data_IF_734117381484
#
_entry.id   IF_734117381484
#
_cell.length_a   1.000
_cell.length_b   1.000
_cell.length_c   1.000
_cell.angle_alpha   90.00
_cell.angle_beta   90.00
_cell.angle_gamma   90.00
#
_symmetry.space_group_name_H-M   'P 1'
#
loop_
_entity.id
_entity.type
_entity.pdbx_description
1 polymer ?
#
# COMPACT_ATOMS: atom_id res chain seq x y z
N UNK A 1 -13.44 23.80 11.71
CA UNK A 1 -12.09 22.91 11.76
C UNK A 1 -12.66 20.81 10.96
N UNK A 2 -13.73 20.84 10.22
CA UNK A 2 -14.12 19.42 9.82
C UNK A 2 -13.83 19.74 8.54
N UNK A 3 -13.84 20.61 7.56
CA UNK A 3 -13.44 20.60 5.86
C UNK A 3 -11.67 20.45 5.85
N UNK A 4 -11.07 21.27 6.83
CA UNK A 4 -9.58 20.82 6.17
C UNK A 4 -9.63 19.44 6.81
N UNK A 5 -10.16 19.17 7.79
CA UNK A 5 -9.82 17.73 8.20
C UNK A 5 -10.09 16.63 7.11
N UNK A 6 -10.97 16.76 6.44
CA UNK A 6 -11.55 16.20 5.29
C UNK A 6 -11.10 16.09 3.82
N UNK A 7 -10.39 17.45 3.54
CA UNK A 7 -9.80 17.67 2.31
C UNK A 7 -8.42 16.89 2.75
N UNK A 8 -7.72 17.06 3.75
CA UNK A 8 -6.50 16.11 4.16
C UNK A 8 -6.44 15.18 3.63
N UNK A 9 -7.99 14.18 4.50
CA UNK A 9 -8.11 12.46 4.16
C UNK A 9 -8.28 12.31 2.65
N UNK A 10 -8.61 13.05 2.28
CA UNK A 10 -9.48 12.88 0.53
C UNK A 10 -8.13 12.69 -0.55
N UNK A 11 -7.31 14.13 0.32
CA UNK A 11 -5.95 13.90 -0.71
C UNK A 11 -5.02 12.71 -0.26
N UNK A 12 -4.69 12.44 0.38
CA UNK A 12 -3.97 11.00 1.22
C UNK A 12 -4.77 10.22 0.51
N UNK A 13 -6.20 10.04 0.59
CA UNK A 13 -6.53 8.90 -0.66
C UNK A 13 -5.84 8.60 -1.68
N UNK A 14 -6.42 10.28 -2.62
CA UNK A 14 -5.93 10.26 -3.78
C UNK A 14 -3.82 9.67 -3.75
N UNK A 15 -3.35 9.88 -2.86
CA UNK A 15 -1.96 9.73 -2.72
C UNK A 15 -1.53 8.29 -2.66
N UNK A 16 -2.33 7.72 -1.91
CA UNK A 16 -2.56 6.08 -1.79
C UNK A 16 -3.12 5.25 -3.05
N UNK A 17 -4.02 5.67 -3.91
CA UNK A 17 -4.52 5.54 -5.28
C UNK A 17 -2.95 5.11 -6.19
N UNK A 18 -2.84 6.39 -5.96
CA UNK A 18 -1.57 7.41 -7.14
C UNK A 18 -0.37 6.26 -7.10
N UNK A 19 0.15 6.02 -5.92
CA UNK A 19 0.70 5.16 -5.58
C UNK A 19 0.68 2.94 -5.93
N UNK A 20 -0.82 2.81 -5.67
CA UNK A 20 -1.02 1.46 -5.49
C UNK A 20 -0.94 1.75 -7.17
N UNK A 21 -1.82 2.33 -7.64
CA UNK A 21 -1.72 2.33 -9.26
C UNK A 21 -0.65 2.10 -10.04
N UNK A 22 0.65 2.77 -9.63
CA UNK A 22 1.63 2.99 -10.02
C UNK A 22 2.84 1.76 -10.29
N UNK A 23 2.33 1.76 -8.77
CA UNK A 23 3.15 -0.07 -8.32
C UNK A 23 2.91 -1.16 -9.15
N UNK A 24 1.44 -1.18 -8.79
CA UNK A 24 0.78 -2.29 -9.49
C UNK A 24 1.21 -2.20 -11.55
N UNK A 25 1.24 -1.02 -12.01
CA UNK A 25 1.54 -0.98 -13.27
C UNK A 25 2.56 -1.16 -13.74
N UNK A 26 3.55 -0.73 -13.38
CA UNK A 26 5.47 -1.06 -13.23
C UNK A 26 5.86 -2.35 -12.88
N UNK A 27 5.25 -2.84 -12.13
CA UNK A 27 4.88 -4.34 -12.13
C UNK A 27 4.47 -5.72 -13.12
N UNK A 28 3.31 -4.83 -13.29
CA UNK A 28 2.65 -5.44 -14.68
C UNK A 28 3.59 -5.90 -15.85
N UNK A 29 3.78 -4.28 -15.96
CA UNK A 29 4.81 -4.25 -17.24
C UNK A 29 6.30 -4.84 -17.27
N UNK A 30 6.49 -5.46 -15.97
CA UNK A 30 7.70 -6.04 -16.29
C UNK A 30 7.71 -7.45 -16.47
N UNK A 31 7.02 -8.14 -16.92
CA UNK A 31 6.67 -9.46 -17.69
C UNK A 31 7.51 -10.28 -16.51
N UNK A 32 6.69 -10.41 -15.16
CA UNK A 32 7.24 -11.03 -14.13
C UNK A 32 6.19 -11.38 -13.02
N UNK A 33 6.84 -12.61 -12.27
CA UNK A 33 6.04 -13.33 -11.08
C UNK A 33 5.48 -12.99 -9.69
N UNK A 34 5.46 -11.40 -9.67
CA UNK A 34 5.22 -10.68 -7.97
C UNK A 34 3.45 -10.64 -8.77
N UNK A 35 2.93 -11.90 -8.52
CA UNK A 35 1.61 -11.59 -9.04
C UNK A 35 0.75 -11.45 -8.17
N UNK A 36 1.31 -11.64 -6.81
CA UNK A 36 0.65 -11.48 -5.17
C UNK A 36 0.75 -9.97 -5.29
N UNK A 37 1.95 -9.45 -5.60
CA UNK A 37 2.07 -7.99 -5.54
C UNK A 37 1.13 -7.05 -6.31
N UNK A 38 1.07 -7.40 -7.56
CA UNK A 38 0.40 -7.11 -8.40
C UNK A 38 -1.28 -7.15 -8.25
N UNK A 39 -1.65 -8.71 -7.57
CA UNK A 39 -3.26 -8.94 -6.92
C UNK A 39 -3.22 -7.47 -6.05
N UNK A 40 -2.67 -7.91 -5.15
CA UNK A 40 -2.42 -6.81 -3.62
C UNK A 40 -2.71 -5.34 -3.97
N UNK A 41 -1.99 -4.94 -4.77
CA UNK A 41 -2.14 -3.24 -4.88
C UNK A 41 -3.08 -2.80 -5.99
N UNK A 42 -4.01 -3.80 -6.81
CA UNK A 42 -4.97 -3.73 -7.42
C UNK A 42 -5.89 -4.05 -7.02
N UNK A 43 -6.26 -4.77 -5.55
CA UNK A 43 -7.61 -4.68 -4.64
C UNK A 43 -7.41 -3.62 -4.52
N UNK A 44 -6.32 -3.08 -3.86
CA UNK A 44 -6.08 -1.92 -2.91
C UNK A 44 -6.79 -0.57 -3.54
N UNK A 45 -6.35 -0.80 -4.92
CA UNK A 45 -6.77 0.61 -5.96
C UNK A 45 -7.69 0.75 -6.22
N UNK A 46 -8.93 -0.70 -6.28
CA UNK A 46 -10.24 -0.84 -6.91
C UNK A 46 -10.96 0.03 -5.50
N UNK A 47 -10.31 -0.64 -4.21
CA UNK A 47 -11.05 -0.41 -3.12
C UNK A 47 -10.84 1.14 -2.67
N UNK A 48 -9.74 1.79 -2.91
CA UNK A 48 -9.74 3.78 -2.49
C UNK A 48 -10.22 4.56 -3.87
N UNK A 49 -10.46 3.64 -4.57
CA UNK A 49 -11.26 4.29 -5.99
C UNK A 49 -12.88 4.43 -5.47
N UNK A 50 -13.43 2.89 -5.10
CA UNK A 50 -14.69 2.74 -4.56
C UNK A 50 -15.13 4.17 -3.23
N UNK A 51 -14.34 4.09 -2.41
CA UNK A 51 -14.16 4.85 -1.16
C UNK A 51 -13.83 5.97 -1.47
N UNK A 52 -13.32 7.14 -2.53
CA UNK A 52 -13.40 8.07 -3.01
C UNK A 52 -15.38 8.83 -2.81
N UNK A 53 -16.06 7.81 -3.42
CA UNK A 53 -17.20 8.02 -3.87
C UNK A 53 -17.92 8.33 -2.33
N UNK A 54 -17.75 7.86 -1.35
CA UNK A 54 -18.39 7.31 0.06
C UNK A 54 -18.78 8.82 0.69
N UNK A 55 -20.01 9.10 0.78
CA UNK A 55 -20.22 10.77 1.73
C UNK A 55 -20.54 10.14 3.75
N UNK A 56 -19.71 10.88 3.86
CA UNK A 56 -18.91 11.75 5.04
C UNK A 56 -20.02 11.05 6.40
N UNK A 57 -20.69 11.22 6.29
CA UNK A 57 -22.17 10.96 6.87
C UNK A 57 -22.54 9.73 7.43
N UNK A 58 -22.02 8.53 7.18
CA UNK A 58 -22.33 7.28 7.08
C UNK A 58 -21.93 6.51 8.21
N UNK A 59 -22.82 5.34 8.42
CA UNK A 59 -22.58 4.36 9.59
C UNK A 59 -21.19 3.80 8.97
N UNK A 60 -21.05 3.98 7.45
CA UNK A 60 -20.17 2.70 6.60
C UNK A 60 -18.81 3.47 7.12
N UNK A 61 -18.58 4.16 7.51
CA UNK A 61 -17.25 4.67 8.15
C UNK A 61 -16.63 3.39 9.05
N UNK A 62 -17.45 3.02 10.06
CA UNK A 62 -17.29 1.44 10.48
C UNK A 62 -16.45 0.77 9.64
N UNK A 63 -17.34 0.21 8.69
CA UNK A 63 -16.84 -0.49 8.01
C UNK A 63 -15.53 0.04 6.89
N UNK A 64 -15.56 0.90 7.00
CA UNK A 64 -14.29 1.31 5.57
C UNK A 64 -13.34 1.49 6.57
N UNK A 65 -12.89 1.44 7.75
CA UNK A 65 -11.81 1.46 8.81
C UNK A 65 -11.59 -0.19 8.76
N UNK A 66 -12.50 -0.78 9.14
CA UNK A 66 -12.30 -2.45 9.11
C UNK A 66 -11.88 -2.94 7.59
N UNK A 67 -12.52 -2.18 6.64
CA UNK A 67 -11.27 -2.48 5.33
C UNK A 67 -10.55 -1.94 5.36
N UNK A 68 -10.05 -0.57 5.65
CA UNK A 68 -8.84 -0.13 5.60
C UNK A 68 -7.61 -0.97 6.93
N UNK A 69 -7.92 -1.45 7.79
CA UNK A 69 -6.97 -2.36 8.07
C UNK A 69 -6.68 -3.76 7.30
N UNK A 70 -7.62 -4.27 6.75
CA UNK A 70 -7.16 -5.35 6.12
C UNK A 70 -6.75 -4.75 4.73
N UNK A 71 -6.71 -3.83 3.90
CA UNK A 71 -5.90 -3.40 2.94
C UNK A 71 -4.28 -2.85 3.25
N UNK A 72 -4.48 -2.25 4.67
CA UNK A 72 -2.98 -2.27 5.16
C UNK A 72 -2.01 -3.47 5.48
N UNK A 73 -2.63 -4.28 5.86
CA UNK A 73 -2.04 -5.70 6.15
C UNK A 73 -2.02 -6.62 5.27
N UNK A 74 -3.07 -6.44 4.18
CA UNK A 74 -2.43 -7.28 2.73
C UNK A 74 -1.50 -6.38 1.82
N UNK A 75 -1.10 -5.46 1.57
CA UNK A 75 -0.23 -4.74 0.89
C UNK A 75 1.08 -4.62 2.02
N UNK A 76 0.81 -4.58 3.40
CA UNK A 76 2.20 -5.24 4.06
C UNK A 76 3.01 -6.63 3.93
N UNK A 77 1.79 -7.39 3.78
CA UNK A 77 2.16 -8.52 3.38
C UNK A 77 3.06 -8.99 1.95
N UNK A 78 2.13 -8.17 0.91
CA UNK A 78 2.57 -8.46 -0.23
C UNK A 78 3.80 -7.44 -0.56
N UNK A 79 4.39 -6.50 -0.15
CA UNK A 79 5.43 -5.59 0.04
C UNK A 79 6.75 -6.94 0.53
N UNK A 80 6.18 -7.05 2.01
CA UNK A 80 7.12 -7.89 2.51
C UNK A 80 7.80 -9.17 1.55
N UNK A 81 6.78 -9.74 1.00
CA UNK A 81 6.89 -11.03 0.03
C UNK A 81 8.21 -10.72 -0.81
N UNK A 82 7.60 -9.54 -1.62
CA UNK A 82 8.36 -9.05 -2.67
C UNK A 82 9.22 -8.23 -2.75
N UNK A 83 10.27 -7.89 -1.16
CA UNK A 83 10.97 -7.11 -0.78
C UNK A 83 12.08 -8.69 -0.72
N UNK A 84 10.96 -10.27 -0.21
CA UNK A 84 12.67 -10.69 0.58
C UNK A 84 12.94 -11.54 -0.81
N UNK A 85 12.10 -11.54 -2.02
CA UNK A 85 12.81 -12.14 -3.54
C UNK A 85 13.65 -10.80 -3.92
N UNK A 86 13.38 -9.67 -4.15
CA UNK A 86 14.20 -8.76 -4.52
C UNK A 86 15.77 -8.37 -3.75
N UNK A 87 15.30 -8.98 -2.40
CA UNK A 87 16.83 -8.88 -1.64
C UNK A 87 17.55 -10.09 -2.34
N UNK A 88 16.92 -11.20 -2.53
CA UNK A 88 17.98 -12.50 -3.22
C UNK A 88 18.14 -12.19 -4.63
N UNK A 89 17.67 -11.63 -5.10
CA UNK A 89 17.63 -11.46 -6.52
C UNK A 89 18.91 -10.22 -6.79
N UNK A 90 18.87 -9.39 -5.89
CA UNK A 90 20.33 -8.64 -5.59
C UNK A 90 21.58 -8.75 -5.41
N UNK A 91 21.24 -9.67 -3.97
CA UNK A 91 22.95 -9.85 -3.35
C UNK A 91 22.85 -11.64 -3.62
N UNK A 92 21.82 -12.40 -4.26
CA UNK A 92 22.20 -13.60 -4.07
C UNK A 92 22.24 -14.22 -2.89
N UNK A 93 22.06 -16.05 -2.81
CA UNK A 93 22.49 -16.31 -2.02
C UNK A 93 23.53 -17.60 -1.98
N UNK A 94 25.07 -17.57 -2.45
CA UNK A 94 25.44 -18.63 -2.43
C UNK A 94 25.87 -20.37 -1.65
N UNK A 95 25.25 -19.93 -0.60
CA UNK A 95 25.04 -21.01 0.03
C UNK A 95 23.84 -21.93 -0.53
N UNK A 96 22.83 -21.15 -1.01
CA UNK A 96 21.93 -22.27 -1.97
C UNK A 96 22.21 -22.05 -3.47
N UNK A 97 23.27 -21.64 -3.74
CA UNK A 97 24.08 -21.61 -5.23
C UNK A 97 22.78 -20.42 -5.98
N UNK A 98 22.70 -19.32 -5.24
CA UNK A 98 21.18 -18.40 -6.12
C UNK A 98 22.63 -17.69 -6.45
N UNK A 99 22.55 -17.20 -7.87
CA UNK A 99 23.50 -16.13 -8.35
C UNK A 99 22.89 -14.67 -8.44
N UNK A 100 23.63 -13.63 -8.39
CA UNK A 100 22.26 -12.36 -8.29
C UNK A 100 21.98 -11.78 -9.80
N UNK A 101 21.08 -11.73 -9.77
CA UNK A 101 20.39 -11.30 -11.20
C UNK A 101 20.22 -10.26 -11.41
N UNK A 102 20.28 -9.20 -10.77
CA UNK A 102 20.35 -7.91 -10.99
C UNK A 102 22.09 -7.01 -12.02
N UNK A 103 22.68 -8.05 -11.76
CA UNK A 103 24.01 -7.35 -12.30
C UNK A 103 23.90 -7.66 -14.10
N UNK A 104 23.49 -8.41 -13.93
CA UNK A 104 22.93 -9.01 -15.53
C UNK A 104 22.13 -8.45 -16.48
N UNK A 105 20.57 -8.14 -15.98
CA UNK A 105 19.34 -7.60 -16.27
C UNK A 105 19.41 -6.24 -15.63
N UNK A 106 20.12 -5.54 -15.72
CA UNK A 106 20.03 -3.82 -15.09
C UNK A 106 18.33 -3.01 -15.21
N UNK A 107 18.12 -3.11 -16.70
CA UNK A 107 16.47 -2.61 -16.96
C UNK A 107 15.46 -3.23 -15.78
N UNK A 108 15.34 -4.38 -16.10
CA UNK A 108 14.48 -5.32 -15.07
C UNK A 108 14.49 -4.92 -13.46
N UNK A 109 15.69 -4.49 -13.09
CA UNK A 109 16.09 -4.25 -11.67
C UNK A 109 15.75 -2.96 -11.36
N UNK A 110 16.28 -2.08 -12.24
CA UNK A 110 15.45 -0.70 -11.77
C UNK A 110 13.78 -0.29 -11.58
N UNK A 111 13.27 -1.64 -12.96
CA UNK A 111 11.68 -1.19 -13.20
C UNK A 111 10.93 -2.11 -11.29
N UNK A 112 11.50 -2.94 -11.23
CA UNK A 112 11.27 -3.82 -9.68
C UNK A 112 11.79 -2.88 -8.62
N UNK A 113 12.67 -2.07 -8.84
CA UNK A 113 12.98 -1.45 -7.83
C UNK A 113 11.98 -0.36 -7.21
N UNK A 114 11.77 0.18 -8.65
CA UNK A 114 10.75 1.03 -9.04
C UNK A 114 9.23 0.70 -8.34
N UNK A 115 9.15 0.48 -8.61
CA UNK A 115 7.95 -0.50 -8.50
C UNK A 115 7.84 -1.22 -6.70
N UNK A 116 8.63 -1.48 -6.13
CA UNK A 116 8.73 -1.70 -4.67
C UNK A 116 8.45 -0.36 -4.02
N UNK A 117 9.14 0.67 -4.41
CA UNK A 117 9.40 2.27 -4.39
C UNK A 117 8.15 2.45 -3.88
N UNK A 118 7.27 2.68 -4.97
CA UNK A 118 6.38 3.21 -5.25
C UNK A 118 4.89 2.50 -4.35
N UNK A 119 4.72 1.20 -4.12
CA UNK A 119 4.26 0.15 -3.42
C UNK A 119 4.69 0.85 -1.53
N UNK A 120 5.85 0.62 -1.02
CA UNK A 120 6.30 1.32 -0.03
C UNK A 120 5.63 2.57 0.53
N UNK A 121 5.65 3.64 -0.45
CA UNK A 121 5.19 4.68 -0.10
C UNK A 121 4.02 4.76 0.06
N UNK A 122 3.22 3.92 -0.59
CA UNK A 122 1.72 3.22 -0.88
C UNK A 122 1.41 2.78 0.39
N UNK A 123 2.04 1.92 1.10
CA UNK A 123 2.25 1.59 2.59
C UNK A 123 2.15 2.43 3.47
N UNK A 124 3.30 2.98 3.76
CA UNK A 124 3.38 4.25 4.22
C UNK A 124 2.40 5.30 4.52
N UNK A 125 1.37 5.63 3.37
CA UNK A 125 -0.06 6.46 3.06
C UNK A 125 -0.97 5.64 4.19
N UNK A 126 -1.15 4.76 3.47
CA UNK A 126 -2.50 3.95 3.85
C UNK A 126 -1.83 3.13 5.48
N UNK A 127 -0.87 3.51 5.93
CA UNK A 127 -0.34 3.18 7.32
C UNK A 127 -1.10 4.53 8.31
N UNK A 128 -0.41 6.37 7.33
CA UNK A 128 -0.93 7.48 8.08
C UNK A 128 -2.89 7.50 8.05
N UNK A 129 -3.28 7.22 6.72
CA UNK A 129 -4.69 6.87 6.91
C UNK A 129 -5.27 6.17 8.33
N UNK A 130 -4.63 5.01 8.54
CA UNK A 130 -5.18 4.21 9.19
C UNK A 130 -4.88 4.82 10.95
N UNK A 131 -4.15 5.17 10.90
CA UNK A 131 -3.41 5.71 12.56
C UNK A 131 -4.59 6.89 12.65
N UNK A 132 -4.83 8.01 11.66
CA UNK A 132 -5.49 8.94 11.78
C UNK A 132 -6.93 8.73 11.74
N UNK A 133 -7.60 7.38 11.32
CA UNK A 133 -8.44 7.08 11.17
C UNK A 133 -8.90 6.37 12.98
N UNK A 134 -7.98 5.68 13.14
CA UNK A 134 -8.16 5.36 14.85
C UNK A 134 -7.77 6.74 15.71
N UNK A 135 -6.46 7.56 15.69
CA UNK A 135 -7.05 8.49 16.62
C UNK A 135 -8.67 9.06 16.56
N UNK A 136 -8.87 9.23 15.18
CA UNK A 136 -10.15 10.15 15.82
C UNK A 136 -11.33 9.20 15.88
N UNK A 137 -11.05 8.04 16.22
CA UNK A 137 -12.56 7.16 16.82
C UNK A 137 -12.02 7.03 18.18
N UNK A 138 -10.88 7.19 18.58
CA UNK A 138 -10.42 6.70 20.19
C UNK A 138 -10.68 7.95 20.84
N UNK A 139 -10.09 9.18 20.67
CA UNK A 139 -10.00 10.22 21.14
C UNK A 139 -11.69 10.70 21.86
N UNK A 140 -12.79 10.58 21.24
CA UNK A 140 -14.51 11.14 22.07
C UNK A 140 -14.51 9.20 23.15
N UNK A 141 -13.91 8.79 23.15
CA UNK A 141 -14.22 7.37 23.63
C UNK A 141 -12.89 7.71 24.63
N UNK A 142 -11.96 8.08 24.81
CA UNK A 142 -11.16 8.16 25.66
C UNK A 142 -11.09 10.05 26.80
N UNK A 143 -11.59 10.56 25.95
CA UNK A 143 -11.97 11.66 26.73
C UNK A 143 -13.72 11.48 26.90
N UNK A 144 -14.70 10.86 27.11
CA UNK A 144 -15.74 10.46 27.83
C UNK A 144 -15.18 9.72 28.98
N UNK A 145 -14.32 10.39 30.10
CA UNK A 145 -14.47 10.42 31.58
C UNK A 145 -15.82 10.30 31.97
N UNK A 146 -15.87 8.79 32.83
CA UNK A 146 -17.03 8.72 33.42
C UNK A 146 -17.54 10.10 34.26
#
# INVERSE_FOLDING_TARGET
MGKTKRICLLLLRLLALGSTVSAAIVMATSHEEARYFVIANSVASVYGFLVLFLPAESLLWRLVLCFDVIMTMLLTSSVAAALAVAQIGKNGNSYAGWLPICDQVANYCSQVTGALVMGLLGLLVYLLILLYSLHSLLDPLLLKKP
#
